data_IF_134744309431
#
_entry.id   IF_134744309431
#
_cell.length_a   1.000
_cell.length_b   1.000
_cell.length_c   1.000
_cell.angle_alpha   90.00
_cell.angle_beta   90.00
_cell.angle_gamma   90.00
#
_symmetry.space_group_name_H-M   'P 1'
#
loop_
_entity.id
_entity.type
_entity.pdbx_description
1 polymer ?
#
# COMPACT_ATOMS: atom_id res chain seq x y z
N UNK A 1 11.17 10.48 -5.27
CA UNK A 1 9.87 11.90 -5.07
C UNK A 1 10.05 11.67 -6.62
N UNK A 2 8.87 10.67 -7.22
CA UNK A 2 8.03 10.93 -8.30
C UNK A 2 7.23 12.18 -8.47
N UNK A 3 7.82 13.26 -8.95
CA UNK A 3 7.13 14.25 -9.41
C UNK A 3 5.96 13.49 -10.65
N UNK A 4 4.96 13.86 -10.16
CA UNK A 4 3.89 13.41 -11.59
C UNK A 4 4.46 14.50 -12.88
N UNK A 5 5.32 13.90 -13.82
CA UNK A 5 5.60 14.69 -14.89
C UNK A 5 4.70 14.37 -16.37
N UNK A 6 3.41 13.66 -15.77
CA UNK A 6 2.30 13.94 -16.83
C UNK A 6 1.10 13.53 -16.43
N UNK A 7 -0.04 13.53 -17.53
CA UNK A 7 -1.19 13.04 -16.94
C UNK A 7 -2.01 12.55 -17.50
N UNK A 8 -2.65 10.85 -18.01
CA UNK A 8 -2.25 10.19 -16.18
C UNK A 8 -0.80 10.39 -16.18
N UNK A 9 -0.44 9.53 -15.30
CA UNK A 9 1.42 9.74 -14.84
C UNK A 9 1.82 8.80 -15.50
N UNK A 10 3.06 8.52 -15.69
CA UNK A 10 3.94 7.31 -16.24
C UNK A 10 3.58 5.98 -15.72
N UNK A 11 3.30 5.14 -15.72
CA UNK A 11 3.36 3.82 -15.15
C UNK A 11 5.05 3.66 -14.45
N UNK A 12 4.88 3.04 -13.32
CA UNK A 12 5.96 2.82 -12.75
C UNK A 12 6.51 1.40 -13.57
N UNK A 13 6.93 0.42 -12.72
CA UNK A 13 7.94 -0.84 -13.26
C UNK A 13 6.52 -1.80 -13.39
N UNK A 14 5.73 -1.57 -12.33
CA UNK A 14 4.08 -1.91 -12.08
C UNK A 14 3.07 -1.59 -13.56
N UNK A 15 2.16 -2.39 -13.90
CA UNK A 15 1.01 -1.83 -14.71
C UNK A 15 0.24 -1.00 -13.71
N UNK A 16 -0.70 0.07 -14.47
CA UNK A 16 -1.42 0.32 -13.64
C UNK A 16 -2.88 0.09 -14.02
N UNK A 17 -2.94 -0.80 -15.23
CA UNK A 17 -4.33 -1.12 -15.44
C UNK A 17 -4.04 -2.72 -15.71
N UNK A 18 -4.98 -3.62 -16.01
CA UNK A 18 -4.65 -4.83 -16.10
C UNK A 18 -4.16 -5.82 -15.10
N UNK A 19 -3.60 -6.99 -14.89
CA UNK A 19 -3.54 -7.66 -13.89
C UNK A 19 -2.33 -7.99 -13.09
N UNK A 20 -2.23 -7.89 -12.25
CA UNK A 20 -0.90 -7.95 -11.45
C UNK A 20 -0.89 -9.30 -10.40
N UNK A 21 0.32 -10.35 -10.44
CA UNK A 21 0.40 -11.40 -9.72
C UNK A 21 0.47 -11.35 -8.31
N UNK A 22 -0.07 -11.30 -7.17
CA UNK A 22 0.43 -11.03 -5.86
C UNK A 22 0.65 -11.95 -4.93
N UNK A 23 1.67 -12.36 -4.85
CA UNK A 23 2.26 -13.54 -3.57
C UNK A 23 1.52 -12.87 -2.19
N UNK A 24 0.66 -13.51 -1.14
CA UNK A 24 0.47 -13.15 0.01
C UNK A 24 0.42 -14.49 1.41
N UNK A 25 1.87 -14.24 1.69
CA UNK A 25 2.80 -14.84 2.68
C UNK A 25 2.68 -15.28 3.45
N UNK A 26 2.51 -15.92 4.62
CA UNK A 26 2.13 -16.45 6.00
C UNK A 26 3.40 -16.59 6.84
N UNK A 27 4.01 -15.78 7.50
CA UNK A 27 5.52 -16.12 8.18
C UNK A 27 5.27 -16.11 9.63
N UNK A 28 6.07 -17.18 10.47
CA UNK A 28 5.86 -17.74 11.57
C UNK A 28 7.56 -17.71 12.12
N UNK A 29 7.44 -17.83 13.75
CA UNK A 29 8.64 -18.36 14.38
C UNK A 29 8.44 -19.33 15.54
N UNK A 30 9.40 -19.90 15.66
CA UNK A 30 9.10 -20.94 16.78
C UNK A 30 8.44 -20.26 18.17
N UNK A 31 8.82 -19.20 18.64
CA UNK A 31 8.85 -18.78 19.90
C UNK A 31 7.41 -17.62 19.28
N UNK A 32 7.50 -17.27 18.07
CA UNK A 32 6.46 -16.65 17.82
C UNK A 32 5.00 -17.18 16.61
N UNK A 33 4.48 -18.32 17.15
CA UNK A 33 3.86 -19.22 15.98
C UNK A 33 2.62 -18.48 15.99
N UNK A 34 2.05 -18.43 14.42
CA UNK A 34 0.91 -18.34 13.87
C UNK A 34 0.03 -18.69 14.08
N UNK A 35 -1.21 -18.05 14.35
CA UNK A 35 -2.58 -18.72 15.00
C UNK A 35 -3.72 -18.89 13.99
N UNK A 36 -4.48 -19.65 14.10
CA UNK A 36 -5.57 -19.67 12.92
C UNK A 36 -6.40 -18.44 13.02
N UNK A 37 -6.47 -17.49 14.27
CA UNK A 37 -7.41 -16.58 14.35
C UNK A 37 -6.08 -14.95 12.86
N UNK A 38 -5.37 -15.12 13.49
CA UNK A 38 -4.22 -14.95 12.76
C UNK A 38 -4.14 -14.64 11.08
N UNK A 39 -4.15 -16.09 10.75
CA UNK A 39 -4.47 -16.50 9.13
C UNK A 39 -5.79 -15.95 8.75
N UNK A 40 -7.52 -16.43 9.34
CA UNK A 40 -8.24 -15.69 9.00
C UNK A 40 -8.31 -14.41 8.85
N UNK A 41 -7.54 -13.54 9.31
CA UNK A 41 -7.59 -12.16 10.13
C UNK A 41 -6.92 -11.72 8.46
N UNK A 42 -5.30 -12.04 8.15
CA UNK A 42 -5.02 -11.97 7.01
C UNK A 42 -5.68 -12.20 5.28
N UNK A 43 -6.33 -13.72 6.02
CA UNK A 43 -6.81 -14.05 4.08
C UNK A 43 -7.83 -13.21 3.96
N UNK A 44 -8.92 -12.41 4.84
CA UNK A 44 -9.46 -11.09 4.74
C UNK A 44 -9.11 -10.26 4.52
N UNK A 45 -8.39 -10.06 5.19
CA UNK A 45 -7.00 -8.29 4.30
C UNK A 45 -6.59 -8.77 3.27
N UNK A 46 -6.23 -9.95 2.33
CA UNK A 46 -6.00 -10.42 1.41
C UNK A 46 -6.99 -9.86 0.32
N UNK A 47 -8.39 -10.30 0.78
CA UNK A 47 -9.65 -10.24 0.25
C UNK A 47 -9.90 -8.66 -0.17
N UNK A 48 -9.84 -8.29 0.98
CA UNK A 48 -10.26 -6.79 1.33
C UNK A 48 -9.19 -5.79 0.02
N UNK A 49 -8.33 -6.37 0.15
CA UNK A 49 -7.44 -5.05 -0.45
C UNK A 49 -7.63 -5.69 -2.41
N UNK A 50 -7.76 -6.75 -2.60
CA UNK A 50 -8.01 -7.24 -4.27
C UNK A 50 -9.34 -6.51 -4.77
N UNK A 51 -10.06 -6.34 -3.63
CA UNK A 51 -11.55 -5.32 -3.56
C UNK A 51 -11.16 -4.33 -4.18
N UNK A 52 -10.45 -3.88 -3.51
CA UNK A 52 -10.29 -2.23 -2.89
C UNK A 52 -9.74 -1.82 -4.31
N UNK A 53 -8.26 -2.89 -5.09
CA UNK A 53 -7.99 -1.84 -6.53
C UNK A 53 -9.28 -2.41 -7.39
N UNK A 54 -9.82 -3.61 -7.64
CA UNK A 54 -10.73 -3.53 -9.08
C UNK A 54 -12.22 -2.48 -8.40
N UNK A 55 -12.34 -2.16 -7.38
CA UNK A 55 -13.40 -0.71 -7.40
C UNK A 55 -12.86 0.28 -7.79
N UNK A 56 -11.40 0.47 -7.04
CA UNK A 56 -11.38 1.86 -7.36
C UNK A 56 -10.62 2.54 -8.77
N UNK A 57 -10.22 1.04 -9.17
CA UNK A 57 -9.42 1.73 -10.75
C UNK A 57 -10.79 0.96 -11.75
N UNK A 58 -12.10 1.17 -11.66
CA UNK A 58 -13.38 1.25 -11.96
C UNK A 58 -12.87 -0.27 -13.02
N UNK A 59 -12.77 -1.41 -12.42
CA UNK A 59 -13.01 -2.46 -13.08
C UNK A 59 -11.25 -3.14 -13.91
N UNK A 60 -10.06 -2.32 -13.71
CA UNK A 60 -9.23 -1.82 -14.96
C UNK A 60 -7.70 -2.21 -14.68
N UNK A 61 -7.79 -2.33 -12.84
CA UNK A 61 -6.57 -3.60 -12.50
C UNK A 61 -7.16 -4.71 -11.46
N UNK A 62 -6.94 -5.63 -11.27
CA UNK A 62 -7.04 -6.86 -10.81
C UNK A 62 -5.73 -7.30 -9.99
N UNK A 63 -5.63 -7.08 -8.68
CA UNK A 63 -5.07 -7.73 -7.95
C UNK A 63 -5.58 -9.90 -8.31
N UNK A 64 -4.49 -10.22 -8.82
CA UNK A 64 -4.38 -11.84 -8.61
C UNK A 64 -3.93 -12.16 -7.60
N UNK A 65 -4.46 -12.57 -6.19
CA UNK A 65 -4.05 -13.22 -5.31
C UNK A 65 -3.48 -14.49 -5.19
N UNK A 66 -2.03 -14.42 -5.30
CA UNK A 66 -1.63 -16.49 -4.65
C UNK A 66 -1.99 -16.17 -3.11
N UNK A 67 -2.80 -16.37 -2.04
CA UNK A 67 -2.58 -16.54 -0.88
C UNK A 67 -2.19 -18.07 -0.22
N UNK A 68 -1.21 -18.33 0.60
CA UNK A 68 -0.49 -19.52 1.07
C UNK A 68 -1.44 -19.98 1.95
N UNK A 69 -1.61 -21.44 2.01
CA UNK A 69 -2.76 -21.69 2.52
C UNK A 69 -1.64 -21.83 4.62
N UNK A 70 -0.94 -22.20 4.47
CA UNK A 70 -0.11 -22.51 5.65
C UNK A 70 0.77 -21.18 6.01
N UNK A 71 1.26 -21.40 7.27
CA UNK A 71 2.35 -20.55 7.86
C UNK A 71 3.57 -21.21 7.35
N UNK A 72 4.61 -20.37 7.03
CA UNK A 72 6.35 -20.96 6.65
C UNK A 72 6.94 -20.52 7.95
N UNK A 73 7.77 -21.55 8.78
CA UNK A 73 8.46 -21.35 9.81
C UNK A 73 9.77 -20.61 9.20
N UNK A 74 9.76 -19.67 9.67
CA UNK A 74 11.20 -18.91 10.04
C UNK A 74 12.26 -19.13 10.59
N UNK A 75 13.63 -19.39 10.65
CA UNK A 75 14.83 -19.50 11.17
C UNK A 75 14.63 -18.91 12.42
N UNK A 76 15.17 -19.32 13.51
CA UNK A 76 15.63 -18.37 14.67
C UNK A 76 14.61 -17.91 15.73
N UNK A 77 14.61 -16.80 15.99
CA UNK A 77 13.66 -16.31 16.91
C UNK A 77 13.31 -14.83 16.51
N UNK A 78 11.76 -14.80 16.37
CA UNK A 78 11.47 -13.40 15.61
C UNK A 78 12.21 -12.03 16.41
N UNK A 79 12.92 -12.02 17.16
CA UNK A 79 13.82 -11.23 17.95
C UNK A 79 15.02 -10.91 17.20
N UNK A 80 15.62 -12.18 16.41
CA UNK A 80 16.53 -11.53 15.60
C UNK A 80 16.52 -10.27 14.88
N UNK A 81 15.10 -10.66 13.68
CA UNK A 81 14.72 -9.72 12.93
C UNK A 81 13.75 -8.14 13.42
N UNK A 82 13.58 -8.39 14.79
CA UNK A 82 12.58 -7.39 15.42
C UNK A 82 13.51 -6.02 15.05
N UNK A 83 13.27 -4.62 14.46
CA UNK A 83 13.78 -3.55 14.05
C UNK A 83 13.38 -2.63 15.15
N UNK A 84 14.79 -1.56 15.36
CA UNK A 84 14.38 0.21 15.89
C UNK A 84 13.84 0.52 14.57
N UNK A 85 13.64 1.95 14.73
CA UNK A 85 13.33 3.09 13.82
C UNK A 85 14.35 2.79 12.85
N UNK A 86 14.67 3.04 11.72
CA UNK A 86 16.13 3.28 10.73
C UNK A 86 16.67 4.31 11.52
N UNK A 87 16.20 5.42 12.25
CA UNK A 87 17.20 6.81 12.78
C UNK A 87 17.95 5.64 13.83
N UNK A 88 17.37 4.89 14.32
CA UNK A 88 17.66 4.14 15.74
C UNK A 88 18.51 3.11 15.08
N UNK A 89 18.87 2.20 13.81
CA UNK A 89 19.40 1.74 13.63
C UNK A 89 20.91 2.33 12.70
N UNK A 90 20.39 3.56 12.39
CA UNK A 90 21.71 4.50 11.41
C UNK A 90 22.31 5.06 12.96
N UNK A 91 21.95 5.23 14.01
CA UNK A 91 22.79 5.81 15.39
C UNK A 91 23.47 4.55 16.21
N UNK A 92 22.96 3.20 15.64
CA UNK A 92 23.58 2.56 16.36
C UNK A 92 24.56 1.70 15.47
N UNK A 93 24.37 1.85 14.03
CA UNK A 93 25.62 1.32 13.29
C UNK A 93 25.35 0.37 12.54
N UNK A 94 24.22 -0.30 13.48
CA UNK A 94 23.61 -1.49 12.66
C UNK A 94 23.15 -0.89 11.23
N UNK A 95 23.39 -2.57 10.30
CA UNK A 95 22.54 -2.31 9.22
C UNK A 95 21.28 -2.82 9.43
N UNK A 96 20.31 -2.38 8.21
CA UNK A 96 18.98 -2.82 7.82
C UNK A 96 18.46 -4.45 8.42
N UNK A 97 17.97 -4.50 9.19
CA UNK A 97 17.58 -6.07 9.11
C UNK A 97 16.78 -6.33 8.13
N UNK A 98 16.00 -5.37 7.75
CA UNK A 98 15.25 -5.59 6.73
C UNK A 98 15.71 -6.74 5.70
N UNK A 99 16.47 -6.89 5.15
CA UNK A 99 17.04 -7.59 4.26
C UNK A 99 17.63 -8.93 4.87
N UNK A 100 18.21 -8.90 5.74
CA UNK A 100 17.98 -10.12 6.44
C UNK A 100 17.09 -11.14 7.14
N UNK A 101 15.73 -10.11 7.19
CA UNK A 101 14.32 -10.49 7.26
C UNK A 101 14.02 -11.17 6.12
N UNK A 102 14.05 -10.61 4.98
CA UNK A 102 13.20 -11.28 3.70
C UNK A 102 14.47 -12.57 3.07
N UNK A 103 16.05 -12.24 3.55
CA UNK A 103 16.87 -13.71 2.96
C UNK A 103 16.46 -14.15 3.66
N UNK A 104 15.71 -14.66 5.12
CA UNK A 104 15.36 -15.53 6.14
C UNK A 104 14.11 -16.60 5.50
N UNK A 105 12.64 -14.96 5.12
CA UNK A 105 11.59 -15.41 4.46
C UNK A 105 11.79 -16.49 3.33
N UNK A 106 12.29 -15.99 2.24
CA UNK A 106 12.67 -16.54 0.53
C UNK A 106 13.55 -17.47 1.31
N UNK A 107 14.55 -18.11 2.43
CA UNK A 107 14.96 -19.69 2.86
C UNK A 107 13.57 -20.46 3.52
N UNK A 108 12.77 -19.61 3.64
CA UNK A 108 11.30 -20.34 4.17
C UNK A 108 10.57 -21.19 3.32
N UNK A 109 10.29 -19.79 2.25
CA UNK A 109 9.20 -20.37 1.17
C UNK A 109 9.84 -20.86 -0.51
N UNK A 110 10.77 -20.92 -0.69
CA UNK A 110 11.55 -20.85 -2.28
C UNK A 110 11.21 -22.00 -2.67
N UNK A 111 11.61 -22.96 -1.77
CA UNK A 111 11.20 -24.47 -2.04
C UNK A 111 9.91 -25.04 -3.06
N UNK A 112 8.68 -23.79 -1.69
CA UNK A 112 7.67 -24.54 -2.11
C UNK A 112 7.11 -23.14 -2.94
N UNK A 113 7.37 -22.16 -2.79
CA UNK A 113 6.38 -21.18 -4.04
C UNK A 113 6.66 -20.99 -5.41
N UNK A 114 5.89 -20.44 -6.02
CA UNK A 114 6.53 -20.50 -7.49
C UNK A 114 6.32 -19.12 -7.82
N UNK A 115 7.38 -18.46 -8.08
CA UNK A 115 7.40 -17.10 -8.03
C UNK A 115 7.72 -16.45 -9.55
N UNK A 116 7.56 -17.21 -10.26
CA UNK A 116 7.99 -16.99 -11.78
C UNK A 116 7.17 -15.63 -12.12
N UNK A 117 5.48 -15.54 -11.61
CA UNK A 117 5.24 -14.57 -12.43
C UNK A 117 4.69 -14.03 -11.27
N UNK A 118 5.48 -14.24 -10.42
CA UNK A 118 4.97 -13.00 -8.68
C UNK A 118 5.73 -11.98 -9.21
N UNK A 119 5.12 -10.63 -9.18
CA UNK A 119 5.27 -9.03 -9.15
C UNK A 119 5.39 -8.14 -8.07
N UNK A 120 4.45 -8.82 -7.14
CA UNK A 120 4.37 -8.12 -5.43
C UNK A 120 4.50 -9.15 -4.78
N UNK A 121 5.11 -8.92 -3.51
CA UNK A 121 4.79 -9.54 -2.13
C UNK A 121 4.63 -9.06 -0.98
N UNK A 122 3.69 -9.70 -0.70
CA UNK A 122 2.90 -9.04 0.65
C UNK A 122 3.19 -10.55 1.63
N UNK A 123 3.73 -9.67 3.14
CA UNK A 123 4.36 -10.67 3.95
C UNK A 123 3.18 -10.20 5.01
N UNK A 124 2.60 -11.51 5.37
CA UNK A 124 1.71 -11.00 7.18
C UNK A 124 2.56 -12.26 8.23
N UNK A 125 2.50 -11.94 9.15
CA UNK A 125 3.52 -12.15 10.11
C UNK A 125 2.26 -12.07 11.54
N UNK A 126 2.45 -13.26 12.70
CA UNK A 126 1.40 -13.04 14.05
C UNK A 126 1.10 -11.61 14.40
N UNK A 127 0.02 -11.37 14.69
CA UNK A 127 -0.45 -10.25 15.55
C UNK A 127 0.13 -9.78 16.71
N UNK A 128 0.31 -10.97 17.40
CA UNK A 128 1.00 -11.00 18.68
C UNK A 128 1.96 -9.88 19.16
N UNK A 129 2.78 -10.20 18.01
CA UNK A 129 4.41 -9.19 17.54
C UNK A 129 4.13 -8.33 16.41
N UNK A 130 5.07 -7.43 16.35
CA UNK A 130 5.39 -7.17 15.07
C UNK A 130 7.16 -7.04 14.86
N UNK A 131 7.48 -7.63 13.48
CA UNK A 131 8.95 -7.68 13.89
C UNK A 131 9.63 -6.23 13.34
N UNK A 132 8.46 -5.02 12.95
CA UNK A 132 9.36 -4.04 12.47
C UNK A 132 8.44 -2.88 13.45
N UNK A 133 9.18 -2.18 13.86
CA UNK A 133 8.98 -1.05 14.79
C UNK A 133 8.78 0.39 13.69
N UNK A 134 7.76 1.05 14.27
CA UNK A 134 7.35 2.00 13.19
C UNK A 134 6.48 2.13 12.35
N UNK A 135 6.19 1.19 11.38
CA UNK A 135 5.02 0.88 10.54
C UNK A 135 6.24 0.26 9.44
N UNK A 136 4.74 0.07 8.33
CA UNK A 136 5.30 -0.62 7.18
C UNK A 136 6.71 -0.21 6.35
N UNK A 137 7.12 -1.63 6.14
CA UNK A 137 8.55 -1.05 4.98
C UNK A 137 7.99 -1.43 3.48
N UNK A 138 7.86 -0.06 3.11
CA UNK A 138 8.03 -0.26 1.46
C UNK A 138 9.15 -0.61 0.55
N UNK A 139 9.52 -1.04 0.02
CA UNK A 139 10.57 -1.63 -0.72
C UNK A 139 10.31 -0.52 -1.86
N UNK A 140 10.49 1.00 -2.23
CA UNK A 140 10.47 1.12 -3.28
C UNK A 140 11.81 2.31 -3.37
N UNK A 141 12.38 1.70 -3.86
CA UNK A 141 13.91 2.91 -4.82
C UNK A 141 15.06 3.59 -3.79
N UNK A 142 14.99 3.51 -2.23
CA UNK A 142 15.86 4.47 -1.46
C UNK A 142 16.14 3.55 -0.49
N UNK A 143 16.14 1.80 -0.98
CA UNK A 143 15.99 0.51 0.47
C UNK A 143 16.87 -0.78 -0.73
N UNK A 144 19.03 -0.77 -0.66
CA UNK A 144 19.33 -1.47 -1.14
C UNK A 144 19.02 -3.11 -0.55
N UNK A 145 16.96 -3.30 -0.37
CA UNK A 145 16.47 -4.33 -0.32
C UNK A 145 15.67 -5.07 -1.80
N UNK A 146 15.98 -6.65 -1.65
CA UNK A 146 15.39 -7.01 -2.48
C UNK A 146 14.75 -8.75 -2.23
N UNK A 147 13.69 -9.23 -2.54
CA UNK A 147 13.05 -10.46 -2.49
C UNK A 147 13.57 -11.24 -3.17
N UNK A 148 15.12 -12.14 -3.23
CA UNK A 148 15.65 -12.65 -3.96
C UNK A 148 15.36 -14.53 -4.23
N UNK A 149 14.30 -15.09 -5.07
CA UNK A 149 14.05 -16.24 -5.19
C UNK A 149 14.92 -17.21 -6.12
N UNK A 150 14.93 -18.08 -6.21
CA UNK A 150 15.42 -18.88 -7.24
C UNK A 150 14.93 -18.78 -8.64
N UNK A 151 13.59 -18.49 -8.84
CA UNK A 151 13.24 -17.87 -10.22
C UNK A 151 13.31 -16.05 -10.78
N UNK A 152 13.41 -15.00 -9.80
CA UNK A 152 13.64 -14.12 -10.13
C UNK A 152 13.77 -13.32 -8.88
N UNK A 153 14.00 -11.81 -9.03
CA UNK A 153 13.94 -10.86 -7.57
C UNK A 153 12.79 -9.70 -8.10
N UNK A 154 11.87 -9.52 -6.50
CA UNK A 154 11.00 -8.75 -6.72
C UNK A 154 11.59 -7.83 -5.97
N UNK A 155 11.07 -7.00 -5.92
CA UNK A 155 11.65 -5.17 -5.42
C UNK A 155 10.16 -4.97 -4.69
N UNK A 156 8.97 -5.02 -4.91
CA UNK A 156 7.64 -4.41 -5.03
C UNK A 156 7.53 -5.46 -3.03
N UNK A 157 7.27 -4.83 -1.90
CA UNK A 157 7.58 -6.20 -1.31
C UNK A 157 6.37 -5.08 0.06
N UNK A 158 5.66 -5.67 0.56
CA UNK A 158 5.51 -4.88 1.88
C UNK A 158 4.97 -5.77 2.83
N UNK A 159 5.59 -5.48 4.31
CA UNK A 159 5.13 -6.52 5.18
C UNK A 159 4.72 -5.28 6.76
N UNK A 160 3.45 -5.54 7.27
CA UNK A 160 3.11 -4.77 8.19
C UNK A 160 4.24 -4.58 9.41
N UNK A 161 4.04 -2.93 9.79
CA UNK A 161 5.07 -3.24 11.21
C UNK A 161 4.20 -2.88 12.53
N UNK A 162 4.66 -2.69 13.13
CA UNK A 162 3.95 -2.48 14.99
C UNK A 162 3.25 -1.42 14.83
N UNK A 163 3.05 -0.66 14.74
CA UNK A 163 2.17 0.45 14.24
C UNK A 163 1.12 -0.39 13.75
N UNK A 164 0.97 -0.86 12.48
CA UNK A 164 -0.48 -1.03 11.59
C UNK A 164 -1.21 -2.21 12.76
N UNK A 165 -0.55 -3.57 13.42
CA UNK A 165 -1.10 -4.28 14.00
C UNK A 165 -1.47 -3.52 15.55
N UNK A 166 -0.92 -2.99 15.85
CA UNK A 166 -1.75 -2.23 17.21
C UNK A 166 -2.63 -1.01 16.57
N UNK A 167 -2.86 -0.42 15.68
CA UNK A 167 -4.09 0.13 15.04
C UNK A 167 -4.60 -1.29 14.41
N UNK A 168 -4.52 -1.87 14.26
CA UNK A 168 -5.90 -3.08 14.33
C UNK A 168 -6.82 -3.88 15.31
N UNK A 169 -5.59 -3.63 16.38
CA UNK A 169 -6.51 -3.70 18.18
C UNK A 169 -7.36 -2.79 18.33
N UNK A 170 -6.99 -1.16 17.96
CA UNK A 170 -7.96 -0.05 17.72
C UNK A 170 -8.93 -0.20 16.67
N UNK A 171 -9.30 -0.78 15.52
CA UNK A 171 -10.02 -1.15 14.90
C UNK A 171 -10.09 -0.23 13.47
N UNK A 172 -8.52 0.00 13.18
CA UNK A 172 -8.17 -0.10 11.40
C UNK A 172 -7.52 -1.28 11.11
N UNK A 173 -8.30 -1.47 9.78
CA UNK A 173 -7.63 -3.02 9.38
C UNK A 173 -6.59 -2.92 8.85
N UNK A 174 -5.89 -4.26 8.39
CA UNK A 174 -4.05 -4.26 7.98
C UNK A 174 -4.37 -3.62 6.40
N UNK A 175 -5.50 -4.66 5.69
CA UNK A 175 -5.60 -4.15 4.60
C UNK A 175 -5.63 -3.03 4.01
N UNK A 176 -5.82 -1.66 4.41
CA UNK A 176 -5.74 -0.67 4.32
C UNK A 176 -4.53 -0.03 4.17
N UNK A 177 -3.88 -0.59 4.93
CA UNK A 177 -1.91 -0.56 4.58
C UNK A 177 -1.60 -1.12 3.38
N UNK A 178 -2.11 -2.33 3.46
CA UNK A 178 -1.52 -3.00 2.36
C UNK A 178 -1.97 -2.28 0.81
N UNK A 179 -2.89 -1.60 0.85
CA UNK A 179 -3.59 -0.73 -0.44
C UNK A 179 -2.63 0.50 -0.13
N UNK A 180 -2.54 1.11 0.66
CA UNK A 180 -1.52 2.37 1.02
C UNK A 180 -0.07 2.20 0.37
N UNK A 181 0.64 1.03 0.87
CA UNK A 181 1.73 0.74 0.10
C UNK A 181 1.61 0.67 -1.43
N UNK A 182 1.11 -0.22 -1.34
CA UNK A 182 0.76 -0.76 -2.98
C UNK A 182 0.23 0.43 -3.60
N UNK A 183 -0.37 1.17 -3.42
CA UNK A 183 -0.50 2.21 -4.13
C UNK A 183 0.76 3.18 -4.57
N UNK A 184 1.84 3.11 -3.17
CA UNK A 184 2.79 3.81 -3.81
C UNK A 184 3.90 2.92 -5.19
N UNK A 185 3.75 1.68 -4.92
CA UNK A 185 4.06 0.24 -5.83
C UNK A 185 3.71 0.80 -7.54
N UNK A 186 3.02 1.37 -6.96
CA UNK A 186 2.12 1.99 -8.52
C UNK A 186 2.16 3.65 -8.94
N UNK A 187 2.99 4.13 -8.16
CA UNK A 187 3.65 5.04 -8.41
C UNK A 187 2.20 6.19 -7.79
N UNK A 188 1.37 6.04 -7.26
CA UNK A 188 0.55 6.93 -6.60
C UNK A 188 1.08 7.78 -5.25
N UNK A 189 0.96 9.22 -5.78
CA UNK A 189 1.52 9.85 -4.05
C UNK A 189 0.80 9.94 -3.09
N UNK A 190 1.61 10.35 -2.08
CA UNK A 190 0.77 11.05 -0.83
C UNK A 190 0.03 12.29 -1.37
N UNK A 191 -0.95 12.14 -0.45
CA UNK A 191 -1.88 13.79 -0.26
C UNK A 191 -1.63 14.58 0.70
N UNK A 192 -0.29 13.98 1.71
CA UNK A 192 0.38 14.62 2.14
C UNK A 192 0.43 16.07 1.73
N UNK A 193 0.59 17.28 2.16
CA UNK A 193 1.97 18.23 2.28
C UNK A 193 3.52 17.78 2.77
N UNK A 194 4.17 17.01 1.74
CA UNK A 194 5.48 16.98 2.17
C UNK A 194 6.70 17.72 2.13
N UNK A 195 6.29 18.91 2.37
CA UNK A 195 7.02 19.77 2.38
C UNK A 195 7.96 19.98 3.84
N UNK A 196 8.86 19.26 4.12
CA UNK A 196 9.62 19.04 5.20
C UNK A 196 10.36 20.19 5.50
N UNK A 197 10.72 20.72 4.23
CA UNK A 197 11.67 22.20 4.31
C UNK A 197 10.42 23.59 4.59
N UNK A 198 10.02 23.40 4.63
CA UNK A 198 9.12 24.78 5.49
C UNK A 198 9.04 24.62 7.14
N UNK A 199 9.44 26.30 7.26
CA UNK A 199 9.46 26.91 8.65
C UNK A 199 8.59 26.31 9.57
N UNK A 200 8.77 25.79 10.07
CA UNK A 200 7.20 25.55 11.28
C UNK A 200 6.49 24.36 10.86
N UNK A 201 6.42 23.47 10.22
CA UNK A 201 5.98 22.08 9.29
C UNK A 201 6.27 21.52 10.69
N UNK A 202 5.09 20.64 11.05
CA UNK A 202 5.31 19.56 12.01
C UNK A 202 5.88 18.37 11.33
N UNK A 203 6.79 17.44 12.12
CA UNK A 203 7.32 16.07 11.78
C UNK A 203 6.13 14.92 11.30
N UNK A 204 4.82 15.73 11.53
CA UNK A 204 3.46 14.98 11.50
C UNK A 204 2.60 16.39 10.88
N UNK A 205 2.66 16.01 9.67
CA UNK A 205 1.44 16.88 9.08
C UNK A 205 0.56 16.10 8.95
N UNK A 206 -0.48 17.26 9.21
CA UNK A 206 -2.20 17.00 9.22
C UNK A 206 -2.48 17.06 7.69
N UNK A 207 -2.46 15.87 6.88
CA UNK A 207 -2.71 15.88 6.15
C UNK A 207 -4.34 16.35 5.22
N UNK A 208 -4.04 16.99 4.82
CA UNK A 208 -5.50 17.82 4.26
C UNK A 208 -6.68 17.31 3.59
N UNK A 209 -6.34 16.45 3.72
CA UNK A 209 -7.55 15.10 3.78
C UNK A 209 -8.19 14.26 4.68
N UNK A 210 -6.52 13.93 5.75
CA UNK A 210 -7.23 12.74 6.55
C UNK A 210 -7.36 12.00 6.30
N UNK A 211 -8.47 10.85 6.95
CA UNK A 211 -8.69 9.94 6.82
C UNK A 211 -9.66 9.79 5.36
N UNK A 212 -10.17 10.69 4.67
CA UNK A 212 -10.92 10.75 3.64
C UNK A 212 -10.20 10.10 2.42
N UNK A 213 -9.12 9.64 2.27
CA UNK A 213 -8.10 9.18 1.24
C UNK A 213 -6.89 7.99 1.52
N UNK A 214 -7.03 7.15 1.48
CA UNK A 214 -6.25 6.17 2.08
C UNK A 214 -4.85 6.25 1.68
N UNK A 215 -4.14 6.64 0.19
CA UNK A 215 -3.04 7.49 0.40
C UNK A 215 -2.80 8.94 1.21
N UNK A 216 -3.80 9.46 1.90
CA UNK A 216 -3.58 10.51 3.03
C UNK A 216 -3.00 9.88 4.50
N UNK A 217 -3.70 8.89 4.56
CA UNK A 217 -3.99 8.49 6.13
C UNK A 217 -4.54 6.94 5.81
N UNK A 218 -3.83 6.38 5.78
CA UNK A 218 -4.18 4.67 5.56
C UNK A 218 -5.59 4.08 7.50
N UNK A 219 -5.05 4.91 8.18
CA UNK A 219 -5.34 4.59 8.94
C UNK A 219 -7.25 5.26 9.14
N UNK A 220 -7.42 5.90 8.28
CA UNK A 220 -8.32 6.75 8.50
C UNK A 220 -9.70 6.19 8.27
N UNK A 221 -11.01 6.51 9.14
CA UNK A 221 -12.67 5.97 8.96
C UNK A 221 -13.11 5.86 7.82
N UNK A 222 -12.37 6.18 6.72
CA UNK A 222 -13.18 6.43 4.96
C UNK A 222 -12.07 6.23 4.05
N UNK A 223 -12.24 4.61 3.94
CA UNK A 223 -10.94 3.74 3.24
C UNK A 223 -11.37 4.19 1.97
N UNK A 224 -11.54 4.87 0.96
CA UNK A 224 -11.38 5.29 -0.12
C UNK A 224 -9.98 5.68 -1.16
N UNK A 225 -10.59 5.94 -2.10
CA UNK A 225 -9.32 6.82 -2.78
C UNK A 225 -9.88 7.77 -3.91
N UNK A 226 -9.32 9.18 -3.39
CA UNK A 226 -10.17 10.61 -3.82
C UNK A 226 -9.61 10.48 -5.67
N UNK A 227 -11.17 10.88 -5.97
CA UNK A 227 -11.31 11.06 -7.73
C UNK A 227 -10.44 11.24 -8.24
N UNK A 228 -9.62 12.76 -7.84
CA UNK A 228 -8.39 12.90 -8.52
C UNK A 228 -7.41 12.11 -8.50
N UNK A 229 -6.79 11.05 -7.18
CA UNK A 229 -6.13 9.97 -7.58
C UNK A 229 -6.08 8.80 -8.64
N UNK A 230 -7.50 8.57 -8.35
CA UNK A 230 -7.80 7.82 -9.79
C UNK A 230 -7.90 8.10 -10.54
N UNK A 231 -8.11 9.20 -11.05
CA UNK A 231 -8.49 9.72 -12.56
C UNK A 231 -6.60 9.91 -13.32
N UNK A 232 -5.62 10.93 -11.70
CA UNK A 232 -4.77 10.88 -12.04
C UNK A 232 -4.05 9.24 -12.53
N UNK A 233 -4.41 8.32 -12.05
CA UNK A 233 -4.29 6.95 -12.45
C UNK A 233 -4.88 6.51 -13.52
N UNK A 234 -5.27 7.09 -14.17
CA UNK A 234 -6.02 6.88 -15.49
C UNK A 234 -7.05 6.04 -15.77
N UNK A 235 -7.50 5.45 -13.78
CA UNK A 235 -8.59 5.02 -14.36
C UNK A 235 -10.26 4.73 -14.50
N UNK A 236 -10.10 6.60 -13.99
CA UNK A 236 -11.37 7.47 -14.61
C UNK A 236 -11.17 7.55 -16.28
N UNK A 237 -12.17 7.90 -16.60
CA UNK A 237 -11.92 7.94 -18.11
C UNK A 237 -12.65 10.14 -18.04
N UNK A 238 -11.94 10.61 -19.11
CA UNK A 238 -12.25 12.44 -18.99
C UNK A 238 -14.26 12.42 -18.82
N UNK A 239 -14.85 11.36 -19.44
CA UNK A 239 -16.41 12.00 -19.26
C UNK A 239 -16.93 11.97 -18.32
N UNK A 240 -15.91 10.85 -17.10
CA UNK A 240 -16.69 10.77 -15.70
C UNK A 240 -16.13 12.38 -14.74
N UNK A 241 -15.38 12.94 -15.49
CA UNK A 241 -14.67 14.58 -14.57
C UNK A 241 -15.73 15.57 -15.38
N UNK A 242 -16.86 16.30 -14.70
CA UNK A 242 -17.37 17.30 -15.08
C UNK A 242 -16.23 18.51 -14.80
N UNK A 243 -15.74 19.40 -15.86
CA UNK A 243 -15.12 20.43 -15.68
C UNK A 243 -15.62 21.69 -16.14
N UNK A 244 -15.59 23.03 -15.94
CA UNK A 244 -16.33 23.99 -15.46
C UNK A 244 -15.17 25.17 -15.34
N UNK A 245 -15.62 26.16 -15.13
CA UNK A 245 -15.25 27.82 -15.00
C UNK A 245 -15.72 28.36 -13.70
N UNK A 246 -15.04 29.47 -13.25
CA UNK A 246 -15.41 29.87 -11.88
C UNK A 246 -16.40 30.81 -12.43
N UNK A 247 -16.69 31.16 -13.41
CA UNK A 247 -17.86 32.45 -13.83
C UNK A 247 -18.89 31.44 -14.20
N UNK A 248 -18.95 30.23 -14.47
CA UNK A 248 -19.68 28.93 -15.44
C UNK A 248 -20.66 28.37 -13.95
N UNK A 249 -19.68 28.27 -13.10
CA UNK A 249 -20.21 27.15 -12.19
C UNK A 249 -21.75 27.73 -10.78
N UNK A 250 -21.86 29.30 -11.03
CA UNK A 250 -22.46 29.15 -10.15
C UNK A 250 -24.19 29.62 -10.78
N UNK A 251 -24.27 28.99 -11.78
CA UNK A 251 -25.49 28.57 -12.50
C UNK A 251 -25.69 26.98 -13.13
N UNK A 252 -25.26 26.74 -12.76
CA UNK A 252 -25.53 25.23 -13.25
C UNK A 252 -25.28 24.01 -12.10
N UNK A 253 -25.86 23.09 -12.04
CA UNK A 253 -26.40 21.92 -10.60
C UNK A 253 -25.85 21.23 -12.05
N UNK A 254 -24.81 20.23 -10.64
CA UNK A 254 -24.01 19.15 -11.08
C UNK A 254 -24.32 18.03 -10.31
N UNK A 255 -24.98 17.04 -10.57
CA UNK A 255 -24.80 15.84 -9.89
C UNK A 255 -24.00 14.72 -10.19
N UNK A 256 -23.39 14.45 -9.07
CA UNK A 256 -21.98 13.86 -9.07
C UNK A 256 -22.64 11.96 -8.59
N UNK A 257 -21.92 11.06 -8.91
CA UNK A 257 -21.93 9.96 -8.57
C UNK A 257 -20.95 9.63 -7.13
N UNK A 258 -21.33 9.08 -6.33
CA UNK A 258 -20.32 8.83 -4.90
C UNK A 258 -19.07 7.78 -5.54
N UNK A 259 -18.32 8.23 -4.83
CA UNK A 259 -17.07 7.46 -5.39
C UNK A 259 -16.38 6.29 -4.98
N UNK A 260 -17.59 5.59 -4.49
CA UNK A 260 -17.62 4.03 -4.15
C UNK A 260 -18.92 3.21 -5.42
N UNK A 261 -19.73 4.11 -6.40
CA UNK A 261 -19.90 3.56 -7.30
C UNK A 261 -19.11 3.50 -8.53
N UNK A 262 -18.97 1.94 -8.98
CA UNK A 262 -18.46 1.51 -9.81
C UNK A 262 -19.18 1.92 -11.50
N UNK A 263 -18.58 2.65 -12.31
CA UNK A 263 -19.40 2.91 -13.63
C UNK A 263 -20.36 4.27 -13.51
N UNK A 264 -19.71 5.13 -12.50
CA UNK A 264 -20.54 6.38 -12.38
C UNK A 264 -20.55 7.25 -13.68
N UNK A 265 -21.51 8.22 -13.83
CA UNK A 265 -21.05 8.99 -15.19
C UNK A 265 -20.42 10.41 -14.60
N UNK A 266 -20.59 10.62 -13.50
CA UNK A 266 -19.96 12.02 -13.44
C UNK A 266 -19.51 11.75 -11.74
N UNK A 267 -17.68 11.76 -11.41
CA UNK A 267 -17.36 11.40 -10.20
C UNK A 267 -16.78 13.02 -9.43
N UNK A 268 -16.65 13.33 -10.48
CA UNK A 268 -15.83 14.92 -9.35
C UNK A 268 -16.42 16.20 -10.41
N UNK A 269 -16.00 17.10 -9.86
CA UNK A 269 -16.46 18.63 -10.41
C UNK A 269 -14.59 19.23 -11.09
N UNK A 270 -14.44 19.48 -11.47
CA UNK A 270 -13.04 20.44 -11.99
C UNK A 270 -13.11 21.91 -12.13
N UNK A 271 -13.12 22.92 -11.31
CA UNK A 271 -13.35 24.62 -11.33
C UNK A 271 -11.91 25.08 -11.84
N UNK A 272 -12.24 25.58 -12.98
CA UNK A 272 -10.81 26.52 -13.22
C UNK A 272 -10.98 27.58 -12.77
N UNK A 273 -9.85 27.95 -11.97
CA UNK A 273 -9.83 29.06 -10.99
C UNK A 273 -9.56 30.71 -11.85
N UNK A 274 -8.49 30.40 -13.04
CA UNK A 274 -7.23 31.15 -13.45
C UNK A 274 -6.78 30.43 -14.91
N UNK A 275 -6.34 31.33 -15.70
CA UNK A 275 -5.77 30.86 -16.76
C UNK A 275 -4.20 30.60 -16.84
#
# INVERSE_FOLDING_TARGET
KGNATAFPFAPTVLPITGQIDVAFIFVDWADLPGTQTDYDYFNYSAEMFSDFYWMASENKLKMKMHIEDKWHRVSGSYLDYATVSPEEEAQRGEAPKKQVFYDAVVAAVDDEIDFTDIEIVLIAIPTAKSVFVGGPHEFNFDWNGNFKTADRTIYDIAAPGDFNIQRTASGTPTWSYFVHEVGHMLGIPHQADEDENKPGAKKYVVTPLGGWDVMSEHGGGQRTMTTWLRWLAGWLDDDQIACTTKEEVDSEFYELTPVNVVGGKKEALVIKLSE
#
